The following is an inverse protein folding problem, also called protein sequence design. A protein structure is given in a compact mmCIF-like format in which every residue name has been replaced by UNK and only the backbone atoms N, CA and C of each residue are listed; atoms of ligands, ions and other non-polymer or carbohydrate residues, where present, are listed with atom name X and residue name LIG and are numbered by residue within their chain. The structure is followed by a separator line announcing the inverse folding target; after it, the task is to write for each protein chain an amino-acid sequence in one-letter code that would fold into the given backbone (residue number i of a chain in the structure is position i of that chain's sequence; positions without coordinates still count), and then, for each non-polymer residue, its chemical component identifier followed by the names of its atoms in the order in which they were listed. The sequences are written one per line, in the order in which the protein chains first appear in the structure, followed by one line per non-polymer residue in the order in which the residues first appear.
data_IF_481835872237
#
_entry.id   IF_481835872237
#
_cell.length_a   1.000
_cell.length_b   1.000
_cell.length_c   1.000
_cell.angle_alpha   90.00
_cell.angle_beta   90.00
_cell.angle_gamma   90.00
#
_symmetry.space_group_name_H-M   'P 1'
#
loop_
_entity.id
_entity.type
_entity.pdbx_description
1 polymer ?
#
# COMPACT_ATOMS: atom_id res chain seq x y z
N UNK A 1 12.45 -55.03 19.24
CA UNK A 1 10.81 -54.92 20.12
C UNK A 1 10.04 -55.48 19.17
N UNK A 2 10.02 -56.38 18.29
CA UNK A 2 9.10 -57.52 19.38
C UNK A 2 7.20 -57.60 19.72
N UNK A 3 6.77 -57.88 18.25
CA UNK A 3 5.61 -58.32 18.10
C UNK A 3 4.59 -58.65 19.29
N UNK A 4 3.29 -58.50 18.52
CA UNK A 4 1.64 -59.19 18.77
C UNK A 4 1.37 -59.15 19.97
N UNK A 5 -0.17 -58.89 20.11
CA UNK A 5 -1.02 -59.38 20.10
C UNK A 5 -2.41 -58.97 20.50
N UNK A 6 -3.64 -59.10 20.41
CA UNK A 6 -4.80 -59.81 20.36
C UNK A 6 -5.81 -58.79 20.89
N UNK A 7 -6.89 -59.14 21.04
CA UNK A 7 -8.09 -59.52 21.31
C UNK A 7 -9.16 -59.99 20.42
N UNK A 8 -9.35 -61.33 20.59
CA UNK A 8 -10.70 -61.34 20.10
C UNK A 8 -11.71 -62.18 20.79
N UNK A 9 -12.38 -61.56 21.06
CA UNK A 9 -13.57 -62.56 21.73
C UNK A 9 -15.19 -61.34 21.41
N UNK A 10 -16.44 -62.28 21.45
CA UNK A 10 -16.96 -63.44 21.37
C UNK A 10 -18.37 -63.43 21.01
N UNK A 11 -19.16 -64.42 20.29
CA UNK A 11 -20.77 -64.47 20.30
C UNK A 11 -21.76 -64.90 21.07
N UNK A 12 -22.24 -64.31 21.11
CA UNK A 12 -23.52 -65.03 22.58
C UNK A 12 -24.69 -65.24 21.44
N UNK A 13 -25.31 -66.68 21.59
CA UNK A 13 -26.49 -67.18 20.36
C UNK A 13 -27.59 -66.98 21.09
N UNK A 14 -28.39 -66.38 20.76
CA UNK A 14 -29.82 -66.79 21.57
C UNK A 14 -30.89 -67.30 20.16
N UNK A 15 -31.34 -68.67 20.60
CA UNK A 15 -32.49 -69.45 19.74
C UNK A 15 -33.64 -68.86 20.02
N UNK A 16 -34.58 -68.67 19.06
CA UNK A 16 -35.71 -68.59 19.58
C UNK A 16 -36.28 -69.18 18.31
N UNK A 17 -37.01 -70.82 18.87
CA UNK A 17 -37.67 -71.73 17.91
C UNK A 17 -38.71 -71.27 17.99
N UNK A 18 -39.87 -71.43 16.52
CA UNK A 18 -40.87 -71.24 16.88
C UNK A 18 -41.73 -72.06 15.43
N UNK A 19 -42.11 -72.89 15.83
CA UNK A 19 -42.60 -74.27 14.99
C UNK A 19 -43.57 -73.25 13.88
N UNK A 20 -43.38 -74.05 12.69
CA UNK A 20 -43.64 -74.29 11.34
C UNK A 20 -45.57 -74.56 11.14
N UNK A 21 -46.24 -73.73 10.91
CA UNK A 21 -47.18 -74.48 10.26
C UNK A 21 -47.98 -73.79 9.14
N UNK A 22 -47.71 -73.79 7.75
CA UNK A 22 -48.53 -73.99 6.69
C UNK A 22 -49.05 -72.72 6.32
N UNK A 23 -49.06 -72.47 5.31
CA UNK A 23 -49.81 -72.44 3.97
C UNK A 23 -49.38 -71.00 2.50
N UNK A 24 -49.58 -72.16 1.30
CA UNK A 24 -49.31 -71.57 -0.50
C UNK A 24 -49.56 -69.89 -0.22
N UNK A 25 -48.60 -69.42 -0.58
CA UNK A 25 -48.71 -68.77 -2.27
C UNK A 25 -47.31 -68.59 -2.71
N UNK A 26 -47.32 -68.72 -3.71
CA UNK A 26 -45.67 -68.12 -5.26
C UNK A 26 -45.66 -66.48 -4.87
N UNK A 27 -43.99 -66.71 -5.30
CA UNK A 27 -43.33 -66.18 -5.63
C UNK A 27 -43.35 -64.62 -6.80
N UNK A 28 -43.60 -63.61 -6.21
CA UNK A 28 -42.30 -62.77 -7.25
C UNK A 28 -41.92 -61.28 -6.36
N UNK A 29 -40.97 -61.61 -5.73
CA UNK A 29 -39.93 -60.83 -5.47
C UNK A 29 -40.12 -59.34 -6.08
N UNK A 30 -40.91 -58.75 -6.44
CA UNK A 30 -40.81 -57.01 -6.74
C UNK A 30 -40.26 -56.23 -5.79
N UNK A 31 -38.77 -56.42 -6.47
CA UNK A 31 -37.54 -55.60 -5.80
C UNK A 31 -38.00 -54.16 -6.32
N UNK A 32 -38.73 -53.51 -5.35
CA UNK A 32 -38.31 -51.81 -5.97
C UNK A 32 -37.46 -51.33 -5.18
N UNK A 33 -36.65 -51.25 -6.71
CA UNK A 33 -35.42 -50.71 -6.82
C UNK A 33 -35.29 -49.32 -6.54
N UNK A 34 -35.36 -48.63 -4.88
CA UNK A 34 -34.92 -47.11 -4.85
C UNK A 34 -33.97 -46.50 -5.22
N UNK A 35 -34.25 -46.11 -6.55
CA UNK A 35 -32.79 -45.29 -6.74
C UNK A 35 -32.57 -44.32 -6.19
N UNK A 36 -31.74 -43.99 -5.63
CA UNK A 36 -30.59 -42.47 -5.86
C UNK A 36 -31.14 -41.11 -6.32
N UNK A 37 -32.93 -40.49 -6.39
CA UNK A 37 -33.10 -39.35 -6.82
C UNK A 37 -31.70 -38.29 -6.59
N UNK A 38 -31.02 -37.84 -7.08
CA UNK A 38 -30.54 -36.70 -7.46
C UNK A 38 -31.33 -35.71 -8.21
N UNK A 39 -31.99 -35.07 -7.31
CA UNK A 39 -32.62 -33.67 -7.28
C UNK A 39 -31.24 -33.05 -7.91
N UNK A 40 -31.41 -32.46 -8.98
CA UNK A 40 -30.33 -31.80 -9.93
C UNK A 40 -30.98 -30.21 -9.59
N UNK A 41 -30.11 -29.92 -8.20
CA UNK A 41 -30.25 -28.58 -7.55
C UNK A 41 -30.65 -27.40 -8.22
N UNK A 42 -31.66 -26.92 -8.68
CA UNK A 42 -32.38 -26.18 -9.46
C UNK A 42 -31.04 -24.99 -10.28
N UNK A 43 -30.97 -25.03 -11.46
CA UNK A 43 -29.86 -23.89 -11.91
C UNK A 43 -30.16 -22.50 -11.81
N UNK A 44 -30.28 -22.16 -10.68
CA UNK A 44 -30.39 -20.41 -10.11
C UNK A 44 -29.20 -19.44 -11.40
N UNK A 45 -30.06 -19.00 -12.13
CA UNK A 45 -29.31 -17.71 -12.85
C UNK A 45 -28.78 -16.83 -12.10
N UNK A 46 -27.41 -17.20 -11.54
CA UNK A 46 -26.54 -16.16 -10.96
C UNK A 46 -26.27 -14.83 -11.47
N UNK A 47 -26.42 -13.82 -11.89
CA UNK A 47 -26.12 -12.29 -12.43
C UNK A 47 -24.71 -11.79 -11.12
N UNK A 48 -23.88 -11.71 -11.35
CA UNK A 48 -23.44 -11.04 -10.89
C UNK A 48 -22.36 -9.56 -11.63
N UNK A 49 -22.94 -8.82 -11.38
CA UNK A 49 -22.10 -7.53 -11.75
C UNK A 49 -21.43 -5.93 -10.78
N UNK A 50 -20.39 -5.98 -11.47
CA UNK A 50 -19.34 -4.78 -10.84
C UNK A 50 -19.41 -4.29 -11.88
N UNK A 51 -18.77 -2.51 -10.83
CA UNK A 51 -17.95 -1.14 -11.44
C UNK A 51 -16.60 -1.29 -11.06
N UNK A 52 -15.74 -1.06 -11.73
CA UNK A 52 -14.15 -0.75 -11.51
C UNK A 52 -14.18 0.40 -12.06
N UNK A 53 -14.14 1.41 -10.92
CA UNK A 53 -12.87 3.14 -10.72
C UNK A 53 -12.06 3.20 -10.53
N UNK A 54 -11.41 3.60 -11.26
CA UNK A 54 -9.99 4.41 -11.00
C UNK A 54 -9.83 5.71 -10.10
N UNK A 55 -9.36 5.58 -8.83
CA UNK A 55 -8.97 6.57 -8.08
C UNK A 55 -7.88 7.27 -7.90
N UNK A 56 -6.84 7.04 -8.68
CA UNK A 56 -5.22 7.12 -8.61
C UNK A 56 -4.92 8.42 -10.17
N UNK A 57 -4.04 9.20 -10.39
CA UNK A 57 -3.59 9.33 -11.26
C UNK A 57 -2.20 8.97 -11.66
N UNK A 58 -1.71 8.95 -12.63
CA UNK A 58 -0.81 8.97 -13.16
C UNK A 58 0.92 10.26 -12.86
N UNK A 59 2.20 9.77 -12.04
CA UNK A 59 3.09 10.76 -12.05
C UNK A 59 3.80 10.86 -13.20
N UNK A 60 3.63 12.35 -13.52
CA UNK A 60 4.11 13.05 -15.01
C UNK A 60 5.55 12.59 -15.53
N UNK A 61 6.18 12.07 -16.37
CA UNK A 61 7.64 11.77 -16.76
C UNK A 61 8.80 12.29 -16.16
N UNK A 62 8.56 13.66 -16.32
CA UNK A 62 9.33 14.91 -16.14
C UNK A 62 9.48 14.75 -14.37
N UNK A 63 8.33 14.14 -13.33
CA UNK A 63 8.04 14.31 -12.10
C UNK A 63 8.91 13.03 -11.77
N UNK A 64 9.54 12.06 -12.09
CA UNK A 64 9.03 10.92 -11.98
C UNK A 64 10.67 11.01 -11.25
N UNK A 65 11.54 11.58 -12.52
CA UNK A 65 13.19 11.74 -12.09
C UNK A 65 13.44 12.97 -12.26
N UNK A 66 13.28 13.88 -11.40
CA UNK A 66 13.56 15.24 -11.43
C UNK A 66 14.69 15.74 -10.67
N UNK A 67 15.18 16.99 -11.67
CA UNK A 67 16.35 17.51 -10.98
C UNK A 67 16.00 18.72 -9.90
N UNK A 68 16.06 19.14 -8.86
CA UNK A 68 15.38 20.91 -8.80
C UNK A 68 17.06 21.50 -8.46
N UNK A 69 16.99 22.52 -9.00
CA UNK A 69 18.30 23.22 -8.33
C UNK A 69 17.96 23.85 -7.97
N UNK A 70 18.91 23.86 -5.98
CA UNK A 70 18.92 24.81 -5.43
C UNK A 70 19.63 25.91 -5.17
N UNK A 71 20.50 26.24 -6.58
CA UNK A 71 21.43 27.31 -6.53
C UNK A 71 22.37 27.36 -6.33
N UNK A 72 22.80 28.42 -6.22
CA UNK A 72 24.74 28.70 -5.14
C UNK A 72 24.51 29.96 -4.13
N UNK A 73 24.50 29.68 -2.93
CA UNK A 73 24.43 30.36 -1.81
C UNK A 73 25.84 30.85 -0.91
N UNK A 74 26.31 31.48 -0.75
CA UNK A 74 27.40 31.81 0.00
C UNK A 74 27.48 31.61 1.63
N UNK A 75 28.69 30.58 1.94
CA UNK A 75 28.51 29.99 3.60
C UNK A 75 28.30 30.89 4.51
N UNK A 76 28.72 32.36 4.12
CA UNK A 76 28.74 33.43 5.38
C UNK A 76 27.45 33.67 5.63
N UNK A 77 26.21 33.70 4.61
CA UNK A 77 25.00 33.87 5.20
C UNK A 77 24.32 33.10 5.99
N UNK A 78 24.81 31.89 6.36
CA UNK A 78 24.23 30.95 7.17
C UNK A 78 24.84 30.76 8.46
N UNK A 79 23.73 31.07 9.45
CA UNK A 79 24.22 31.01 11.38
C UNK A 79 23.58 30.40 11.29
N UNK A 80 23.37 29.37 12.79
CA UNK A 80 22.58 28.54 13.05
C UNK A 80 21.03 28.72 12.61
N UNK A 81 20.43 28.08 12.61
CA UNK A 81 19.02 27.91 12.35
C UNK A 81 18.68 29.02 11.37
N UNK A 82 18.98 29.18 10.84
CA UNK A 82 18.80 30.39 9.61
C UNK A 82 18.83 29.82 8.27
N UNK A 83 18.19 29.91 7.32
CA UNK A 83 17.61 29.71 6.15
C UNK A 83 17.93 30.41 5.04
N UNK A 84 17.98 29.97 3.50
CA UNK A 84 18.33 30.82 2.12
C UNK A 84 17.04 31.72 2.49
N UNK A 85 17.41 32.57 1.75
CA UNK A 85 15.43 33.96 2.25
C UNK A 85 15.10 33.46 0.84
N UNK A 86 15.21 32.67 -0.39
CA UNK A 86 14.55 32.73 -1.46
C UNK A 86 14.46 30.96 -1.70
N UNK A 87 13.24 30.65 -1.07
CA UNK A 87 13.33 28.72 -1.64
C UNK A 87 12.63 28.78 -3.27
N UNK A 88 13.51 27.53 -3.71
CA UNK A 88 13.34 27.35 -4.99
C UNK A 88 12.18 26.44 -5.00
N UNK A 89 11.30 27.09 -5.68
CA UNK A 89 10.11 26.22 -6.32
C UNK A 89 10.24 24.79 -7.31
N UNK A 90 9.65 23.87 -6.83
CA UNK A 90 8.94 22.73 -7.86
C UNK A 90 7.70 22.09 -7.81
N UNK A 91 7.64 21.20 -8.69
CA UNK A 91 6.34 20.74 -9.04
C UNK A 91 6.37 19.52 -8.96
N UNK A 92 5.58 18.42 -8.48
CA UNK A 92 4.80 17.57 -8.92
C UNK A 92 3.85 16.83 -9.78
N UNK A 93 3.81 16.91 -11.09
CA UNK A 93 2.57 16.74 -12.09
C UNK A 93 2.15 15.20 -12.01
N UNK A 94 0.64 15.57 -11.63
CA UNK A 94 0.35 14.04 -11.98
C UNK A 94 -0.83 14.49 -13.10
N UNK A 95 -0.67 13.53 -14.00
CA UNK A 95 -1.50 13.69 -15.11
C UNK A 95 -2.96 11.92 -14.96
N UNK A 96 -3.51 12.65 -15.68
CA UNK A 96 -4.34 11.12 -16.20
C UNK A 96 -5.10 10.48 -14.90
N UNK A 97 -5.73 11.45 -14.20
CA UNK A 97 -6.39 11.21 -13.11
C UNK A 97 -7.43 10.20 -13.34
N UNK A 98 -8.00 9.22 -12.71
CA UNK A 98 -9.01 9.09 -13.03
C UNK A 98 -11.15 9.40 -12.46
N UNK A 99 -12.02 8.62 -12.79
CA UNK A 99 -12.75 9.01 -12.73
C UNK A 99 -13.74 9.58 -11.18
N UNK A 100 -12.84 8.85 -10.12
CA UNK A 100 -12.97 8.46 -8.81
C UNK A 100 -12.16 9.19 -7.88
N UNK A 101 -10.82 10.03 -8.57
CA UNK A 101 -10.37 10.53 -8.01
C UNK A 101 -10.86 11.64 -7.30
N UNK A 102 -10.85 11.62 -5.76
CA UNK A 102 -11.23 12.51 -4.89
C UNK A 102 -10.07 13.41 -4.19
N UNK A 103 -9.04 13.37 -3.88
CA UNK A 103 -7.77 13.74 -3.31
C UNK A 103 -6.25 12.88 -3.15
N UNK A 104 -5.58 13.45 -3.01
CA UNK A 104 -4.19 12.92 -2.66
C UNK A 104 -3.61 13.56 -1.47
N UNK A 105 -2.75 12.56 -0.46
CA UNK A 105 -1.47 13.08 0.64
C UNK A 105 -0.04 12.28 -0.32
N UNK A 106 0.77 13.41 -0.17
CA UNK A 106 2.34 13.43 -0.62
C UNK A 106 2.75 12.66 0.58
N UNK A 107 3.82 12.28 0.92
CA UNK A 107 4.48 11.82 2.03
C UNK A 107 5.81 11.63 1.27
N UNK A 108 6.81 12.48 1.72
CA UNK A 108 8.59 12.84 1.05
C UNK A 108 9.50 11.75 2.13
N UNK A 109 10.11 11.25 1.81
CA UNK A 109 10.99 10.40 2.54
C UNK A 109 12.26 10.30 2.20
N UNK A 110 13.11 10.11 2.73
CA UNK A 110 15.17 10.45 2.49
C UNK A 110 15.14 10.73 4.06
N UNK A 111 16.91 10.72 3.99
CA UNK A 111 18.08 10.53 5.18
C UNK A 111 17.25 11.87 5.76
N UNK A 112 17.39 11.99 7.07
CA UNK A 112 17.43 12.84 8.25
C UNK A 112 18.58 12.95 8.51
N UNK A 113 19.12 14.08 9.26
CA UNK A 113 20.32 14.33 10.24
C UNK A 113 19.72 14.48 11.57
N UNK A 114 20.70 14.19 12.16
CA UNK A 114 20.80 13.90 13.86
C UNK A 114 19.77 14.37 14.57
N UNK A 115 18.46 14.04 14.78
CA UNK A 115 17.37 15.18 15.78
C UNK A 115 16.59 16.11 15.24
N UNK A 116 16.63 16.21 13.93
CA UNK A 116 15.32 17.03 13.00
C UNK A 116 15.21 15.39 12.02
N UNK A 117 13.76 15.54 12.14
CA UNK A 117 13.26 14.54 10.78
C UNK A 117 12.44 15.61 10.17
N UNK A 118 12.67 17.16 10.22
CA UNK A 118 11.59 17.50 9.17
C UNK A 118 12.50 18.38 8.18
N UNK A 119 13.91 17.54 8.14
CA UNK A 119 14.98 18.45 7.10
C UNK A 119 15.61 17.02 6.32
N UNK A 120 15.83 17.16 5.47
CA UNK A 120 16.77 16.00 4.45
C UNK A 120 17.88 16.41 4.77
N UNK A 121 18.68 15.34 5.18
CA UNK A 121 20.05 15.44 4.86
C UNK A 121 20.87 15.40 3.57
N UNK A 122 22.04 16.27 3.74
CA UNK A 122 23.12 16.08 2.49
C UNK A 122 23.22 14.67 1.91
N UNK A 123 23.54 14.52 0.71
CA UNK A 123 23.67 12.93 0.13
C UNK A 123 25.68 12.70 0.45
N UNK A 124 25.88 11.40 0.39
CA UNK A 124 27.31 11.41 0.66
C UNK A 124 28.09 11.85 -0.52
N UNK A 125 27.54 12.38 -1.83
CA UNK A 125 28.75 12.84 -2.65
C UNK A 125 28.71 14.03 -2.23
N UNK A 126 28.03 14.95 -1.16
CA UNK A 126 28.14 16.39 -0.72
C UNK A 126 29.59 16.51 0.13
N UNK A 127 29.80 17.70 -0.06
CA UNK A 127 31.33 18.06 0.53
C UNK A 127 30.92 18.82 1.65
N UNK A 128 29.99 19.93 1.28
CA UNK A 128 29.29 20.44 2.40
C UNK A 128 28.55 20.23 3.88
N UNK A 129 29.00 21.06 5.07
CA UNK A 129 28.48 20.44 6.01
C UNK A 129 27.91 21.55 6.70
N UNK A 130 26.78 21.04 7.84
CA UNK A 130 26.45 21.91 8.81
C UNK A 130 25.23 22.29 8.05
N UNK A 131 24.80 22.01 7.07
CA UNK A 131 23.43 22.37 6.27
C UNK A 131 22.71 21.63 5.85
N UNK A 132 21.10 21.46 5.52
CA UNK A 132 20.07 20.71 5.28
C UNK A 132 19.15 20.98 4.27
N UNK A 133 18.34 20.57 3.76
CA UNK A 133 17.20 21.07 2.89
C UNK A 133 15.71 20.50 3.35
N UNK A 134 15.23 21.77 3.87
CA UNK A 134 13.94 21.87 3.78
C UNK A 134 13.12 21.19 2.57
N UNK A 135 11.72 20.92 2.88
CA UNK A 135 10.66 20.87 1.99
C UNK A 135 9.58 21.23 2.54
N UNK A 136 8.75 21.96 2.08
CA UNK A 136 7.77 23.44 2.10
C UNK A 136 6.52 22.76 0.92
N UNK A 137 5.37 22.99 1.78
CA UNK A 137 3.94 23.02 0.80
C UNK A 137 4.04 24.63 0.43
N UNK A 138 2.92 24.47 -0.79
CA UNK A 138 2.73 25.94 -1.36
C UNK A 138 2.32 26.88 -0.16
N UNK A 139 2.17 26.97 0.75
CA UNK A 139 1.96 27.72 1.98
C UNK A 139 3.53 28.06 2.39
N UNK A 140 4.53 27.34 2.11
CA UNK A 140 6.00 27.75 2.80
C UNK A 140 5.96 27.19 4.21
N UNK A 141 5.15 25.88 4.48
CA UNK A 141 5.34 25.61 5.79
C UNK A 141 6.10 24.20 5.50
N UNK A 142 6.98 23.59 6.77
CA UNK A 142 7.90 22.77 6.11
C UNK A 142 7.24 21.42 6.56
N UNK A 143 7.49 20.42 5.73
CA UNK A 143 6.82 19.23 5.61
C UNK A 143 7.71 18.20 6.79
N UNK A 144 7.41 17.64 7.67
CA UNK A 144 8.49 17.08 7.99
C UNK A 144 8.31 15.56 7.17
N UNK A 145 9.65 14.85 6.95
CA UNK A 145 10.22 13.54 6.27
C UNK A 145 8.81 12.33 6.98
N UNK A 146 8.34 11.58 6.00
CA UNK A 146 7.33 10.43 6.48
C UNK A 146 6.34 10.86 6.80
N UNK A 147 6.10 11.85 7.09
CA UNK A 147 4.66 12.47 7.28
C UNK A 147 3.87 12.89 6.16
N UNK A 148 2.59 12.66 6.08
CA UNK A 148 1.80 12.76 4.66
C UNK A 148 1.21 14.04 4.81
N UNK A 149 1.51 15.03 3.81
CA UNK A 149 0.36 16.41 3.38
C UNK A 149 -0.79 16.26 3.75
N UNK A 150 -1.00 17.61 4.55
CA UNK A 150 -2.50 17.73 3.72
C UNK A 150 -3.24 17.74 2.86
N UNK A 151 -4.48 16.63 2.60
CA UNK A 151 -5.17 16.48 1.11
C UNK A 151 -4.71 17.77 -0.13
N UNK A 152 -4.10 17.07 -0.82
CA UNK A 152 -4.73 18.09 -1.94
C UNK A 152 -5.95 17.45 -2.49
N UNK A 153 -7.12 18.59 -3.24
CA UNK A 153 -8.17 18.20 -3.48
C UNK A 153 -7.84 17.82 -5.31
N UNK A 154 -8.40 16.86 -5.72
CA UNK A 154 -7.91 16.15 -7.01
C UNK A 154 -9.28 16.40 -7.71
N UNK A 155 -9.39 16.33 -9.32
CA UNK A 155 -10.79 16.50 -9.93
C UNK A 155 -10.82 15.10 -10.77
N UNK A 156 -12.37 14.89 -10.66
CA UNK A 156 -12.25 13.18 -11.87
C UNK A 156 -12.13 13.58 -13.00
N UNK A 157 -11.05 12.99 -13.83
CA UNK A 157 -11.12 12.95 -15.01
C UNK A 157 -9.87 14.30 -15.34
N UNK A 158 -9.26 14.72 -14.46
CA UNK A 158 -8.15 15.92 -14.48
C UNK A 158 -7.05 15.15 -15.33
N UNK A 159 -6.74 15.77 -16.63
CA UNK A 159 -5.87 15.57 -17.32
C UNK A 159 -4.48 15.68 -16.67
N UNK A 160 -4.20 17.10 -16.08
CA UNK A 160 -3.13 17.17 -15.36
C UNK A 160 -3.75 18.03 -13.81
N UNK A 161 -2.29 17.58 -12.84
CA UNK A 161 -2.92 18.51 -11.88
C UNK A 161 -1.26 18.91 -11.25
N UNK A 162 -0.89 20.11 -11.16
CA UNK A 162 0.43 20.31 -10.71
C UNK A 162 0.59 20.88 -9.37
N UNK A 163 0.98 20.14 -8.41
CA UNK A 163 1.20 20.61 -6.80
C UNK A 163 2.16 20.70 -6.96
N UNK A 164 2.62 22.26 -5.99
CA UNK A 164 3.34 22.66 -5.62
C UNK A 164 4.25 23.06 -4.38
N UNK A 165 5.25 22.47 -4.50
CA UNK A 165 6.37 22.53 -3.11
C UNK A 165 8.01 23.52 -3.51
N UNK A 166 8.07 23.85 -2.42
CA UNK A 166 9.62 24.32 -2.38
C UNK A 166 10.82 23.97 -1.91
N UNK A 167 11.66 23.98 -2.31
CA UNK A 167 13.25 23.20 -1.77
C UNK A 167 13.89 24.91 -0.99
N UNK A 168 14.41 24.40 0.41
CA UNK A 168 15.09 25.64 1.08
C UNK A 168 16.36 24.94 1.75
N UNK A 169 17.63 25.84 1.85
CA UNK A 169 18.36 25.46 2.83
C UNK A 169 18.34 25.93 4.49
N UNK A 170 18.58 24.93 5.07
CA UNK A 170 18.83 24.94 6.54
C UNK A 170 19.91 25.01 7.28
N UNK A 171 20.60 25.90 7.75
CA UNK A 171 21.61 25.85 8.16
C UNK A 171 21.22 25.01 9.74
N UNK A 172 22.13 24.14 9.95
CA UNK A 172 21.84 23.08 11.26
C UNK A 172 23.23 22.87 12.06
N UNK A 173 24.12 23.68 11.97
CA UNK A 173 25.21 23.70 12.92
C UNK A 173 25.98 25.36 12.05
N UNK A 174 27.28 25.60 12.68
CA UNK A 174 28.38 26.46 12.28
C UNK A 174 29.61 25.68 13.04
N UNK A 175 30.43 26.21 11.99
CA UNK A 175 30.44 27.05 10.66
C UNK A 175 29.68 26.31 9.40
N UNK A 176 29.26 26.83 8.54
CA UNK A 176 28.74 25.51 7.29
C UNK A 176 29.81 25.76 6.77
N UNK A 177 30.46 24.83 6.08
CA UNK A 177 31.16 24.73 4.99
C UNK A 177 31.35 24.59 4.04
N UNK A 178 31.76 24.97 2.86
CA UNK A 178 32.03 25.46 0.97
C UNK A 178 31.51 23.88 1.04
N UNK A 179 31.35 23.27 -0.09
CA UNK A 179 31.02 21.99 -0.63
C UNK A 179 29.56 22.04 -1.94
N UNK A 180 30.19 20.77 -2.36
CA UNK A 180 28.65 20.42 -2.76
C UNK A 180 27.16 19.88 -2.20
N UNK A 181 26.46 20.23 -2.30
CA UNK A 181 25.27 20.39 -1.29
C UNK A 181 24.07 19.68 -2.01
N UNK A 182 23.98 18.42 -2.04
CA UNK A 182 23.05 17.87 -2.76
C UNK A 182 22.23 16.72 -1.87
N UNK A 183 21.16 16.38 -2.13
CA UNK A 183 19.71 15.79 -1.42
C UNK A 183 19.41 14.54 -2.07
N UNK A 184 18.82 13.82 -2.23
CA UNK A 184 17.93 12.45 -2.42
C UNK A 184 16.91 12.65 -1.62
N UNK A 185 15.86 12.40 -2.26
CA UNK A 185 13.88 12.75 -1.52
C UNK A 185 13.64 11.50 -2.64
N UNK A 186 12.30 10.61 -1.67
CA UNK A 186 11.62 10.39 -2.56
C UNK A 186 10.32 10.56 -2.27
N UNK A 187 9.29 10.18 -2.88
CA UNK A 187 8.06 10.61 -2.27
C UNK A 187 7.19 9.45 -2.39
N UNK A 188 5.70 9.08 -2.13
CA UNK A 188 4.84 8.24 -2.15
C UNK A 188 3.37 9.20 -2.07
N UNK A 189 2.48 8.55 -3.14
CA UNK A 189 1.03 9.38 -2.80
C UNK A 189 -0.08 8.30 -2.60
N UNK A 190 -0.74 8.60 -1.89
CA UNK A 190 -2.12 7.64 -0.99
C UNK A 190 -3.38 8.73 -1.33
N UNK A 191 -3.76 8.25 -2.52
CA UNK A 191 -5.12 8.68 -2.56
C UNK A 191 -6.37 7.88 -2.16
N UNK A 192 -7.32 9.33 -2.51
CA UNK A 192 -8.86 9.08 -1.47
C UNK A 192 -9.71 8.19 -2.94
#
# INVERSE_FOLDING_TARGET
MNRSQGVMAGAVRTRVTWAARFGWVSLLFMTCSVQPVRADLGLTNMRLTATLLANSCSVSTGTQEQTVDLGTWPSKQFAVGSQNPNPTRFEIVLENCGVAASGVEITFHGSAPAGDSTLLALNASSSATNVAVAILDSERRRLPLGQPTPVYALSANAARVPLVFYGQYVAIGTPVTVGSANADATFTLTYQ
#
